data_IF_998154688747
#
_entry.id   IF_998154688747
#
_cell.length_a   1.000
_cell.length_b   1.000
_cell.length_c   1.000
_cell.angle_alpha   90.00
_cell.angle_beta   90.00
_cell.angle_gamma   90.00
#
_symmetry.space_group_name_H-M   'P 1'
#
loop_
_entity.id
_entity.type
_entity.pdbx_description
1 polymer ?
#
# COMPACT_ATOMS: atom_id res chain seq x y z
N UNK A 1 -3.68 -5.74 -7.23
CA UNK A 1 -3.79 -5.42 -5.76
C UNK A 1 -4.96 -5.53 -4.70
N UNK A 2 -4.64 -6.84 -3.93
CA UNK A 2 -6.02 -7.50 -3.22
C UNK A 2 -6.18 -7.46 -1.92
N UNK A 3 -5.12 -6.40 -1.03
CA UNK A 3 -5.49 -6.03 0.29
C UNK A 3 -6.97 -5.39 0.37
N UNK A 4 -7.46 -5.90 1.65
CA UNK A 4 -8.70 -5.16 1.82
C UNK A 4 -8.55 -4.20 3.32
N UNK A 5 -10.19 -3.56 3.47
CA UNK A 5 -9.61 -3.36 5.08
C UNK A 5 -9.50 -4.12 5.91
N UNK A 6 -10.53 -5.34 6.22
CA UNK A 6 -10.32 -6.45 7.21
C UNK A 6 -8.97 -6.89 7.39
N UNK A 7 -8.24 -6.83 7.06
CA UNK A 7 -6.94 -7.80 6.53
C UNK A 7 -5.68 -6.12 7.33
N UNK A 8 -6.42 -4.98 8.15
CA UNK A 8 -5.77 -4.35 8.70
C UNK A 8 -6.26 -3.92 10.30
N UNK A 9 -5.24 -4.03 11.00
CA UNK A 9 -5.25 -3.92 12.17
C UNK A 9 -4.74 -2.67 12.90
N UNK A 10 -5.80 -1.65 12.95
CA UNK A 10 -5.83 -0.11 13.14
C UNK A 10 -5.09 0.46 14.39
N UNK A 11 -5.67 -0.64 15.39
CA UNK A 11 -4.91 -0.46 16.86
C UNK A 11 -4.09 -0.65 17.19
N UNK A 12 -3.52 -1.90 16.68
CA UNK A 12 -2.15 -1.97 16.89
C UNK A 12 -1.55 -2.13 15.86
N UNK A 13 -1.35 -1.15 14.82
CA UNK A 13 -0.85 -0.72 13.73
C UNK A 13 -0.21 -1.47 12.46
N UNK A 14 -0.17 -2.95 12.57
CA UNK A 14 -0.16 -4.04 11.47
C UNK A 14 -1.11 -4.44 10.46
N UNK A 15 -0.69 -4.94 9.62
CA UNK A 15 -1.18 -5.87 8.85
C UNK A 15 -1.20 -6.72 8.08
N UNK A 16 -1.89 -7.63 7.02
CA UNK A 16 -1.89 -9.08 6.57
C UNK A 16 -1.54 -8.97 5.10
N UNK A 17 -0.78 -9.10 4.47
CA UNK A 17 -0.96 -9.58 2.80
C UNK A 17 -1.09 -11.04 3.04
N UNK A 18 -2.31 -11.46 2.95
CA UNK A 18 -3.11 -13.04 2.39
C UNK A 18 -2.52 -13.39 1.34
N UNK A 19 -2.32 -15.03 1.37
CA UNK A 19 -1.78 -15.53 -0.13
C UNK A 19 -0.36 -15.20 -0.43
N UNK A 20 0.68 -14.94 0.37
CA UNK A 20 1.95 -14.83 0.15
C UNK A 20 2.36 -16.10 -1.04
N UNK A 21 3.59 -16.19 -1.45
CA UNK A 21 3.94 -17.30 -2.61
C UNK A 21 4.85 -18.57 -0.99
N UNK A 22 3.95 -19.82 -1.35
CA UNK A 22 4.01 -20.71 -0.81
C UNK A 22 2.76 -20.83 0.92
N UNK A 23 1.61 -20.22 0.54
CA UNK A 23 0.89 -20.10 1.40
C UNK A 23 0.98 -19.16 3.15
N UNK A 24 1.93 -18.58 3.26
CA UNK A 24 2.03 -17.85 4.19
C UNK A 24 1.68 -16.81 4.32
N UNK A 25 1.21 -15.88 5.35
CA UNK A 25 0.50 -14.77 5.32
C UNK A 25 1.78 -14.02 6.10
N UNK A 26 2.31 -12.64 5.29
CA UNK A 26 3.28 -11.68 5.37
C UNK A 26 2.41 -10.42 6.28
N UNK A 27 3.62 -10.59 7.53
CA UNK A 27 2.89 -8.89 8.25
C UNK A 27 3.13 -7.81 7.61
N UNK A 28 2.85 -6.98 7.91
CA UNK A 28 3.74 -5.66 7.80
C UNK A 28 3.42 -4.32 8.67
N UNK A 29 4.26 -4.06 9.75
CA UNK A 29 3.93 -2.56 10.72
C UNK A 29 3.34 -1.27 9.41
N UNK A 30 2.80 -0.48 10.55
CA UNK A 30 2.08 0.79 9.96
C UNK A 30 2.36 1.52 10.75
N UNK A 31 3.61 2.32 9.53
CA UNK A 31 4.05 3.79 10.72
C UNK A 31 2.98 4.66 11.15
N UNK A 32 2.83 5.75 11.83
CA UNK A 32 1.69 6.35 12.38
C UNK A 32 0.99 7.20 11.28
N UNK A 33 2.38 7.94 10.25
CA UNK A 33 2.29 9.25 9.63
C UNK A 33 1.07 7.89 8.50
N UNK A 34 1.11 6.82 8.22
CA UNK A 34 0.56 6.22 7.13
C UNK A 34 -0.41 5.56 7.72
N UNK A 35 -0.83 5.54 8.97
CA UNK A 35 -2.66 5.34 9.96
C UNK A 35 -3.50 6.11 9.01
N UNK A 36 -2.70 7.68 9.92
CA UNK A 36 -3.80 9.07 9.67
C UNK A 36 -4.31 8.59 8.19
N UNK A 37 -3.39 8.60 7.15
CA UNK A 37 -3.71 8.17 5.50
C UNK A 37 -4.73 7.28 5.86
N UNK A 38 -4.55 5.75 6.13
CA UNK A 38 -5.39 5.08 5.82
C UNK A 38 -6.89 4.80 6.92
N UNK A 39 -6.89 5.43 7.81
CA UNK A 39 -8.00 5.90 8.35
C UNK A 39 -9.23 6.75 7.73
N UNK A 40 -8.20 8.06 7.34
CA UNK A 40 -9.29 8.59 5.99
C UNK A 40 -9.69 7.97 4.97
N UNK A 41 -8.72 7.02 4.12
CA UNK A 41 -9.26 6.41 2.81
C UNK A 41 -10.49 5.54 3.48
N UNK A 42 -10.75 4.97 4.80
CA UNK A 42 -11.32 4.22 5.41
C UNK A 42 -12.70 4.31 5.97
N UNK A 43 -12.61 5.88 6.09
CA UNK A 43 -13.74 6.37 7.02
C UNK A 43 -14.90 6.00 6.06
N UNK A 44 -16.54 5.78 6.57
CA UNK A 44 -17.75 5.43 5.77
C UNK A 44 -17.03 4.39 4.61
N UNK A 45 -16.75 3.29 4.57
CA UNK A 45 -16.11 2.36 4.07
C UNK A 45 -16.63 0.66 4.99
N UNK A 46 -17.10 -0.38 3.74
CA UNK A 46 -17.09 -1.82 4.42
C UNK A 46 -16.16 -2.41 4.58
N UNK A 47 -15.39 -3.44 6.31
CA UNK A 47 -14.27 -3.97 6.37
C UNK A 47 -14.37 -4.88 4.95
N UNK A 48 -15.11 -5.53 4.11
CA UNK A 48 -14.54 -6.55 3.28
C UNK A 48 -14.29 -5.83 1.59
N UNK A 49 -14.40 -4.14 1.63
CA UNK A 49 -13.82 -3.14 0.34
C UNK A 49 -12.22 -3.53 0.25
N UNK A 50 -11.72 -3.55 -0.88
CA UNK A 50 -10.47 -3.35 -1.18
C UNK A 50 -10.10 -2.36 -0.35
N UNK A 51 -8.63 -2.09 0.00
CA UNK A 51 -8.13 -0.88 0.97
C UNK A 51 -8.08 0.22 -0.34
N UNK A 52 -7.38 -0.61 -1.43
CA UNK A 52 -7.02 0.99 -2.50
C UNK A 52 -8.17 0.95 -3.46
N UNK A 53 -9.08 1.48 -4.01
CA UNK A 53 -9.87 1.68 -4.89
C UNK A 53 -9.79 2.41 -6.35
N UNK A 54 -9.46 2.58 -6.90
CA UNK A 54 -9.96 3.74 -8.28
C UNK A 54 -11.21 4.56 -8.37
N UNK A 55 -10.94 5.69 -8.42
CA UNK A 55 -12.13 6.78 -8.50
C UNK A 55 -13.50 6.11 -9.09
N UNK A 56 -13.39 5.10 -9.89
CA UNK A 56 -14.76 4.34 -10.18
C UNK A 56 -14.96 2.98 -9.69
N UNK A 57 -14.23 3.24 -8.40
CA UNK A 57 -14.67 1.81 -7.03
C UNK A 57 -14.13 0.55 -7.48
N UNK A 58 -13.38 0.64 -8.68
CA UNK A 58 -12.43 -0.79 -9.07
C UNK A 58 -11.12 -0.65 -8.50
N UNK A 59 -10.89 -2.03 -8.41
CA UNK A 59 -9.76 -2.43 -7.88
C UNK A 59 -8.40 -2.02 -9.03
N UNK A 60 -7.21 -1.31 -8.41
CA UNK A 60 -5.97 -0.72 -9.00
C UNK A 60 -5.88 -2.13 -9.76
N UNK A 61 -5.13 -2.14 -10.96
CA UNK A 61 -4.25 -2.99 -11.28
C UNK A 61 -2.80 -2.19 -10.91
N UNK A 62 -2.01 -3.61 -10.91
CA UNK A 62 -0.53 -3.25 -10.76
C UNK A 62 0.03 -2.34 -11.59
N UNK A 63 -0.08 -2.15 -13.13
CA UNK A 63 0.40 -1.68 -14.01
C UNK A 63 0.13 -0.50 -13.88
N UNK A 64 -0.99 0.37 -13.06
CA UNK A 64 -1.94 1.17 -13.09
C UNK A 64 -0.92 2.00 -11.45
N UNK A 65 -0.93 0.97 -10.69
CA UNK A 65 0.11 1.71 -9.29
C UNK A 65 1.55 1.47 -9.90
N UNK A 66 2.24 1.06 -10.59
CA UNK A 66 3.61 1.76 -11.37
C UNK A 66 3.59 2.68 -11.84
N UNK A 67 2.45 2.58 -12.62
CA UNK A 67 2.83 4.06 -13.25
C UNK A 67 2.53 5.25 -12.20
N UNK A 68 1.14 4.86 -11.20
CA UNK A 68 1.00 6.31 -10.05
C UNK A 68 2.37 6.36 -9.54
N UNK A 69 3.24 5.59 -9.02
CA UNK A 69 4.65 5.74 -8.67
C UNK A 69 5.87 6.46 -9.28
N UNK A 70 5.77 5.98 -10.44
CA UNK A 70 6.77 6.72 -11.81
C UNK A 70 5.91 8.31 -12.13
N UNK A 71 4.66 8.43 -11.97
CA UNK A 71 4.44 9.98 -12.32
C UNK A 71 4.71 10.79 -10.93
N UNK A 72 4.46 10.26 -9.72
CA UNK A 72 4.74 10.73 -8.42
C UNK A 72 6.49 10.92 -8.19
N UNK A 73 6.95 10.52 -8.80
CA UNK A 73 8.38 10.29 -8.53
C UNK A 73 9.32 11.12 -9.28
N UNK A 74 8.37 11.61 -10.59
CA UNK A 74 9.12 12.67 -11.65
C UNK A 74 8.41 13.67 -11.12
N UNK A 75 7.10 13.72 -10.82
CA UNK A 75 6.56 15.12 -10.34
C UNK A 75 7.62 15.40 -8.69
N UNK A 76 8.22 14.49 -8.03
CA UNK A 76 8.63 14.92 -6.99
C UNK A 76 10.77 15.32 -7.54
N UNK A 77 10.97 15.20 -8.78
CA UNK A 77 12.29 15.70 -9.58
C UNK A 77 13.29 14.34 -9.09
N UNK A 78 12.54 13.12 -8.89
CA UNK A 78 14.00 12.61 -8.58
C UNK A 78 13.82 11.54 -10.34
N UNK A 79 14.82 11.11 -10.06
CA UNK A 79 15.17 10.01 -11.16
C UNK A 79 14.49 9.19 -11.36
N UNK A 80 12.94 9.30 -12.35
CA UNK A 80 11.89 8.13 -12.01
C UNK A 80 12.42 7.22 -13.00
N UNK A 81 13.19 6.88 -13.53
CA UNK A 81 13.38 6.02 -14.10
C UNK A 81 14.21 4.66 -13.59
N UNK A 82 14.83 5.12 -12.77
CA UNK A 82 15.23 4.08 -11.12
C UNK A 82 14.20 3.81 -10.32
N UNK A 83 12.79 4.37 -10.08
CA UNK A 83 12.35 4.41 -9.01
C UNK A 83 11.13 3.41 -8.91
N UNK A 84 10.66 2.68 -8.44
CA UNK A 84 10.49 1.33 -9.05
C UNK A 84 9.65 1.21 -6.98
N UNK A 85 8.42 0.27 -7.19
CA UNK A 85 7.83 -0.26 -6.15
C UNK A 85 8.82 -0.99 -5.22
N UNK A 86 9.56 -1.83 -5.82
CA UNK A 86 10.84 -2.45 -5.36
C UNK A 86 11.96 -1.64 -4.80
N UNK A 87 11.72 -0.49 -5.37
CA UNK A 87 13.06 0.64 -4.78
C UNK A 87 12.57 0.93 -3.78
N UNK A 88 11.40 1.48 -3.13
CA UNK A 88 10.05 2.01 -2.71
C UNK A 88 10.37 0.72 -1.09
N UNK A 89 10.13 -0.51 -1.68
CA UNK A 89 9.95 -1.36 -0.59
C UNK A 89 11.87 -1.47 0.00
N UNK A 90 12.37 -1.51 -0.94
CA UNK A 90 14.06 -1.45 0.03
C UNK A 90 14.16 -0.27 0.92
N UNK A 91 13.92 1.17 0.28
CA UNK A 91 14.14 2.27 0.72
C UNK A 91 13.60 1.88 2.74
N UNK A 92 11.91 1.88 2.24
CA UNK A 92 11.44 1.44 3.53
C UNK A 92 12.14 1.04 4.65
N UNK A 93 12.76 -0.58 4.16
CA UNK A 93 13.04 -1.78 4.81
C UNK A 93 14.31 -0.86 5.59
N UNK A 94 15.25 0.03 4.42
CA UNK A 94 16.46 0.91 5.26
C UNK A 94 16.53 1.71 6.40
N UNK A 95 14.84 2.60 6.25
CA UNK A 95 14.69 3.87 6.90
C UNK A 95 14.07 2.75 8.29
N UNK A 96 13.43 1.56 8.39
CA UNK A 96 13.02 1.06 9.79
C UNK A 96 13.77 0.19 10.13
N UNK A 97 15.12 0.40 9.80
CA UNK A 97 16.10 -0.80 10.51
C UNK A 97 16.62 0.28 11.23
#
# INVERSE_FOLDING_TARGET
MNLKIENINFKERYGFVRNGKGGKDRIFIIPEKLLRVLLQICVNRSKEEYLLLTNRNKKYNIRTIQKIVKTAAKAAKLNYRDVHCHTLRHSFATHLS
#
